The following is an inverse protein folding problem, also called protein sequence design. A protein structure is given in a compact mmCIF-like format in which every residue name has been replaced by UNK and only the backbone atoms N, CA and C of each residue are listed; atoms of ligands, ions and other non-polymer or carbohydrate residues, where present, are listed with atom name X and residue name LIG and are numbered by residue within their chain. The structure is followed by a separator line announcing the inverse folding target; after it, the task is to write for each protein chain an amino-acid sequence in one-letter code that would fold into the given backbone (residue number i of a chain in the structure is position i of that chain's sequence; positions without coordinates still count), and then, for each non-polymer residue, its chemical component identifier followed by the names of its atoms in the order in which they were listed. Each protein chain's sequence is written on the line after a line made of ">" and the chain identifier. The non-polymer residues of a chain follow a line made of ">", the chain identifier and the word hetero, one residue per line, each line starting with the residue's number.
data_IF_042342756737
#
_entry.id   IF_042342756737
#
_cell.length_a   1.000
_cell.length_b   1.000
_cell.length_c   1.000
_cell.angle_alpha   90.00
_cell.angle_beta   90.00
_cell.angle_gamma   90.00
#
_symmetry.space_group_name_H-M   'P 1'
#
loop_
_entity.id
_entity.type
_entity.pdbx_description
1 polymer ?
#
# COMPACT_ATOMS: atom_id res chain seq x y z
N UNK A 1 13.23 -21.67 17.67
CA UNK A 1 14.59 -21.07 16.75
C UNK A 1 14.46 -19.56 16.83
N UNK A 2 15.07 -18.73 17.65
CA UNK A 2 14.78 -17.76 17.24
C UNK A 2 15.45 -16.89 16.32
N UNK A 3 14.94 -16.38 15.59
CA UNK A 3 15.43 -15.65 14.26
C UNK A 3 15.62 -13.91 14.65
N UNK A 4 16.92 -13.80 14.19
CA UNK A 4 17.39 -12.19 14.58
C UNK A 4 16.89 -11.46 13.45
N UNK A 5 16.26 -10.64 14.06
CA UNK A 5 15.88 -8.86 13.16
C UNK A 5 16.75 -8.48 13.29
N UNK A 6 16.90 -7.80 11.91
CA UNK A 6 18.07 -6.14 12.39
C UNK A 6 17.01 -5.33 11.96
N UNK A 7 17.43 -4.00 12.83
CA UNK A 7 16.81 -2.92 12.50
C UNK A 7 17.20 -1.97 11.34
N UNK A 8 18.56 -2.27 11.08
CA UNK A 8 19.37 -1.34 10.49
C UNK A 8 19.60 -2.60 9.31
N UNK A 9 20.07 -2.48 7.81
CA UNK A 9 21.00 -3.45 6.82
C UNK A 9 21.69 -2.64 6.49
N UNK A 10 22.94 -3.13 6.21
CA UNK A 10 24.28 -2.75 5.17
C UNK A 10 23.85 -2.70 4.35
N UNK A 11 24.53 -1.41 3.20
CA UNK A 11 23.58 -0.82 2.09
C UNK A 11 24.85 -1.67 1.26
N UNK A 12 25.99 -2.02 1.93
CA UNK A 12 26.77 -2.66 0.79
C UNK A 12 26.44 -3.85 0.70
N UNK A 13 25.31 -4.70 1.23
CA UNK A 13 25.40 -6.17 1.49
C UNK A 13 24.40 -6.59 0.64
N UNK A 14 23.37 -5.51 0.33
CA UNK A 14 22.25 -5.63 -0.60
C UNK A 14 22.84 -6.30 -2.00
N UNK A 15 23.46 -5.54 -3.02
CA UNK A 15 24.06 -6.12 -3.92
C UNK A 15 24.42 -7.33 -4.04
N UNK A 16 24.54 -8.06 -3.03
CA UNK A 16 25.13 -9.51 -2.67
C UNK A 16 23.99 -10.50 -2.53
N UNK A 17 22.76 -9.84 -2.25
CA UNK A 17 21.30 -10.63 -2.15
C UNK A 17 20.76 -11.16 -3.66
N UNK A 18 19.68 -11.92 -3.50
CA UNK A 18 19.38 -12.35 -5.02
C UNK A 18 18.00 -11.39 -4.91
N UNK A 19 17.69 -10.70 -6.22
CA UNK A 19 16.62 -9.99 -6.64
C UNK A 19 15.61 -10.99 -6.76
N UNK A 20 14.56 -10.23 -6.16
CA UNK A 20 13.29 -10.59 -6.01
C UNK A 20 12.41 -10.56 -6.64
N UNK A 21 11.46 -9.96 -7.31
CA UNK A 21 10.58 -9.92 -8.38
C UNK A 21 9.22 -9.81 -8.04
N UNK A 22 7.90 -9.41 -7.50
CA UNK A 22 6.85 -10.09 -7.83
C UNK A 22 5.76 -10.95 -8.91
N UNK A 23 5.79 -12.17 -8.52
CA UNK A 23 5.31 -12.87 -9.49
C UNK A 23 3.86 -13.20 -9.94
N UNK A 24 2.98 -11.96 -8.99
CA UNK A 24 1.86 -12.34 -9.15
C UNK A 24 1.27 -11.57 -9.98
N UNK A 25 -0.37 -11.55 -10.16
CA UNK A 25 -1.26 -10.73 -11.04
C UNK A 25 -1.20 -9.46 -10.36
N UNK A 26 -1.01 -8.41 -11.28
CA UNK A 26 -1.01 -6.84 -10.88
C UNK A 26 -2.36 -6.21 -11.75
N UNK A 27 -3.41 -5.83 -10.79
CA UNK A 27 -4.42 -5.14 -11.37
C UNK A 27 -4.76 -3.72 -10.80
N UNK A 28 -5.08 -2.89 -12.00
CA UNK A 28 -5.17 -1.50 -11.52
C UNK A 28 -6.65 -1.33 -11.29
N UNK A 29 -6.98 -0.85 -10.35
CA UNK A 29 -8.32 -0.27 -9.94
C UNK A 29 -8.47 0.81 -10.01
N UNK A 30 -9.37 1.38 -10.72
CA UNK A 30 -9.77 3.15 -11.56
C UNK A 30 -11.54 3.20 -10.65
N UNK A 31 -12.09 2.01 -10.88
CA UNK A 31 -13.40 2.26 -10.46
C UNK A 31 -14.24 2.21 -9.07
N UNK A 32 -14.73 2.39 -8.43
CA UNK A 32 -15.60 1.95 -6.98
C UNK A 32 -15.77 0.48 -7.10
N UNK A 33 -16.43 0.34 -8.20
CA UNK A 33 -16.94 -1.05 -7.84
C UNK A 33 -16.04 -1.80 -8.18
N UNK A 34 -14.61 -2.23 -8.84
CA UNK A 34 -13.35 -2.68 -8.96
C UNK A 34 -13.14 -2.47 -7.48
N UNK A 35 -12.64 -1.14 -6.80
CA UNK A 35 -12.48 -1.15 -4.91
C UNK A 35 -12.92 -1.86 -4.41
N UNK A 36 -14.81 -1.89 -4.65
CA UNK A 36 -15.11 -2.79 -3.46
C UNK A 36 -14.51 -3.99 -3.67
N UNK A 37 -14.96 -4.57 -4.52
CA UNK A 37 -14.20 -6.08 -4.97
C UNK A 37 -13.16 -6.52 -4.24
N UNK A 38 -11.90 -5.49 -4.68
CA UNK A 38 -10.58 -5.88 -4.54
C UNK A 38 -10.68 -5.74 -2.86
N UNK A 39 -11.15 -4.69 -2.14
CA UNK A 39 -11.20 -4.70 -0.66
C UNK A 39 -11.73 -6.03 0.37
N UNK A 40 -12.88 -6.87 -0.80
CA UNK A 40 -13.64 -7.22 0.07
C UNK A 40 -12.91 -8.83 -0.11
N UNK A 41 -11.71 -9.23 -1.21
CA UNK A 41 -10.81 -9.99 -1.17
C UNK A 41 -9.82 -9.72 -0.29
N UNK A 42 -9.13 -8.12 -0.13
CA UNK A 42 -8.32 -8.06 0.55
C UNK A 42 -8.52 -8.64 2.22
N UNK A 43 -9.47 -7.81 2.42
CA UNK A 43 -10.03 -8.23 3.57
C UNK A 43 -9.70 -9.79 4.19
N UNK A 44 -10.23 -10.40 3.15
CA UNK A 44 -10.19 -12.35 2.89
C UNK A 44 -8.97 -12.79 3.60
N UNK A 45 -7.88 -11.94 3.28
CA UNK A 45 -6.19 -12.48 3.33
C UNK A 45 -5.67 -12.43 4.61
N UNK A 46 -4.83 -13.49 5.13
CA UNK A 46 -4.37 -13.52 6.47
C UNK A 46 -3.17 -12.49 6.40
N UNK A 47 -2.52 -11.93 5.41
CA UNK A 47 -1.48 -11.05 5.51
C UNK A 47 -1.80 -9.90 4.19
N UNK A 48 -1.25 -8.52 4.54
CA UNK A 48 -1.74 -7.66 3.37
C UNK A 48 -0.54 -6.79 3.26
N UNK A 49 -0.11 -6.55 2.11
CA UNK A 49 1.35 -5.37 1.88
C UNK A 49 0.56 -4.17 1.31
N UNK A 50 1.62 -2.29 2.25
CA UNK A 50 0.77 -1.48 1.60
C UNK A 50 2.06 -0.94 1.32
N UNK A 51 1.75 -0.12 0.31
CA UNK A 51 2.80 1.19 0.14
C UNK A 51 2.40 2.24 -0.88
N UNK A 52 2.47 3.64 -0.84
CA UNK A 52 1.97 4.49 -1.25
C UNK A 52 2.83 4.96 -2.03
N UNK A 53 2.54 6.16 -3.37
CA UNK A 53 3.32 6.67 -4.32
C UNK A 53 2.99 7.61 -4.59
N UNK A 54 3.59 9.06 -4.64
CA UNK A 54 2.85 9.82 -4.41
C UNK A 54 3.86 11.06 -6.00
N UNK A 55 3.10 11.59 -6.69
CA UNK A 55 3.19 12.33 -7.54
C UNK A 55 4.20 13.45 -7.80
N UNK A 56 5.36 13.36 -8.32
CA UNK A 56 6.48 14.59 -7.44
C UNK A 56 6.10 15.89 -8.53
N UNK A 57 5.83 17.20 -6.69
CA UNK A 57 5.71 18.17 -7.49
C UNK A 57 6.84 19.11 -7.29
N UNK A 58 7.24 19.53 -8.38
CA UNK A 58 8.14 20.84 -8.52
C UNK A 58 7.80 22.13 -8.07
N UNK A 59 6.71 22.68 -8.10
CA UNK A 59 6.09 24.09 -7.57
C UNK A 59 6.74 24.18 -6.18
N UNK A 60 7.34 25.51 -6.01
CA UNK A 60 7.63 25.69 -4.25
C UNK A 60 6.18 25.53 -4.19
N UNK A 61 6.22 25.12 -2.63
CA UNK A 61 5.04 25.42 -1.57
C UNK A 61 3.93 24.96 -2.19
N UNK A 62 3.75 23.63 -2.88
CA UNK A 62 2.82 22.76 -3.63
C UNK A 62 3.33 21.43 -2.94
N UNK A 63 2.26 20.95 -2.50
CA UNK A 63 2.24 19.46 -1.29
C UNK A 63 1.57 18.54 -2.59
N UNK A 64 2.17 17.47 -3.27
CA UNK A 64 0.85 16.44 -3.84
C UNK A 64 0.57 15.83 -2.63
N UNK A 65 -0.79 15.24 -3.15
CA UNK A 65 -1.64 14.32 -2.70
C UNK A 65 -1.23 12.71 -3.22
N UNK A 66 -1.00 11.61 -2.43
CA UNK A 66 -0.79 10.38 -2.98
C UNK A 66 -1.97 10.08 -3.73
N UNK A 67 -1.08 9.42 -4.52
CA UNK A 67 -1.55 9.52 -6.48
C UNK A 67 -1.78 7.74 -6.49
N UNK A 68 -1.44 6.78 -5.25
CA UNK A 68 -1.84 5.92 -5.88
C UNK A 68 -1.35 4.78 -4.53
N UNK A 69 -2.27 4.06 -4.09
CA UNK A 69 -2.36 3.15 -3.20
C UNK A 69 -1.89 1.55 -3.66
N UNK A 70 -0.89 1.18 -3.39
CA UNK A 70 -0.48 -0.43 -3.50
C UNK A 70 -1.00 -0.90 -2.50
N UNK A 71 -1.44 -2.41 -2.65
CA UNK A 71 -2.14 -3.00 -1.64
C UNK A 71 -1.95 -4.83 -2.05
N UNK A 72 -1.04 -5.32 -1.43
CA UNK A 72 -1.04 -6.87 -2.20
C UNK A 72 -1.18 -7.76 -0.64
N UNK A 73 -1.71 -9.20 -1.65
CA UNK A 73 -1.99 -10.26 -0.82
C UNK A 73 -0.53 -10.82 -1.79
N UNK A 74 -0.62 -12.56 -1.43
CA UNK A 74 0.70 -13.55 -1.11
C UNK A 74 0.44 -13.36 -3.45
N UNK A 75 -0.66 -13.58 -3.75
CA UNK A 75 -0.35 -13.34 -5.39
C UNK A 75 -1.02 -12.52 -6.52
N UNK A 76 -1.99 -11.40 -6.09
CA UNK A 76 -1.80 -10.05 -6.34
C UNK A 76 -1.29 -9.06 -5.57
N UNK A 77 -1.54 -8.12 -6.56
CA UNK A 77 -1.44 -6.75 -6.71
C UNK A 77 -2.00 -5.84 -6.83
N UNK A 78 -2.71 -4.64 -6.12
CA UNK A 78 -4.00 -3.72 -6.13
C UNK A 78 -3.48 -2.89 -6.57
N UNK A 79 -3.37 -1.59 -7.50
CA UNK A 79 -3.35 -0.34 -7.68
C UNK A 79 -4.62 0.16 -7.84
N UNK A 80 -4.93 1.05 -6.53
CA UNK A 80 -5.66 2.00 -6.62
C UNK A 80 -5.04 3.42 -6.71
N UNK A 81 -5.86 3.73 -8.11
CA UNK A 81 -5.28 5.06 -8.70
C UNK A 81 -6.20 6.19 -8.02
N UNK A 82 -5.83 6.71 -6.61
CA UNK A 82 -6.58 7.64 -6.05
C UNK A 82 -6.35 8.62 -6.96
N UNK A 83 -6.38 9.26 -7.33
CA UNK A 83 -6.39 10.76 -8.37
C UNK A 83 -7.99 10.17 -9.31
N UNK A 84 -8.25 9.28 -9.80
CA UNK A 84 -9.47 8.96 -10.27
C UNK A 84 -10.14 8.77 -9.39
N UNK A 85 -10.03 7.36 -7.72
CA UNK A 85 -11.11 6.99 -7.05
C UNK A 85 -11.15 8.19 -6.35
N UNK A 86 -10.44 9.37 -5.12
CA UNK A 86 -10.55 9.07 -4.27
C UNK A 86 -10.34 8.27 -3.25
N UNK A 87 -10.51 7.90 -2.03
CA UNK A 87 -10.26 7.46 -0.64
C UNK A 87 -12.33 7.18 -1.25
N UNK A 88 -12.42 5.84 -1.70
CA UNK A 88 -13.68 5.18 -1.46
C UNK A 88 -14.52 4.68 -0.04
N UNK A 89 -15.40 4.38 0.27
CA UNK A 89 -15.86 4.20 1.09
C UNK A 89 -15.06 2.70 1.67
N UNK A 90 -14.86 1.95 0.94
CA UNK A 90 -14.06 0.65 0.40
C UNK A 90 -12.80 0.59 1.20
N UNK A 91 -12.06 1.51 0.17
CA UNK A 91 -10.58 1.73 0.75
C UNK A 91 -10.23 2.23 1.99
N UNK A 92 -11.83 3.28 2.42
CA UNK A 92 -11.45 3.84 3.72
C UNK A 92 -12.00 2.15 5.06
N UNK A 93 -12.75 1.51 4.68
CA UNK A 93 -12.76 0.46 5.00
C UNK A 93 -11.82 -0.23 5.73
N UNK A 94 -10.79 -0.62 4.59
CA UNK A 94 -9.66 -1.26 4.27
C UNK A 94 -8.56 -0.75 5.15
N UNK A 95 -8.47 0.58 5.44
CA UNK A 95 -7.28 1.12 5.79
C UNK A 95 -7.75 1.66 7.59
N UNK A 96 -8.95 1.60 8.01
CA UNK A 96 -9.55 1.23 9.32
C UNK A 96 -10.07 0.04 9.94
N UNK A 97 -9.68 -1.14 9.03
CA UNK A 97 -10.33 -2.28 9.82
C UNK A 97 -9.65 -3.11 10.63
N UNK A 98 -9.82 -3.15 12.23
CA UNK A 98 -9.16 -3.68 13.16
C UNK A 98 -9.54 -5.43 12.69
N UNK A 99 -9.68 -6.19 11.76
CA UNK A 99 -9.93 -7.52 12.25
C UNK A 99 -8.69 -8.52 11.74
N UNK A 100 -9.22 -9.41 11.58
CA UNK A 100 -7.60 -10.65 11.95
C UNK A 100 -6.70 -10.29 10.71
N UNK A 101 -6.59 -9.45 9.84
CA UNK A 101 -5.78 -9.95 9.04
C UNK A 101 -4.71 -8.58 9.10
N UNK A 102 -3.34 -9.14 9.06
CA UNK A 102 -2.29 -8.45 9.00
C UNK A 102 -1.70 -7.54 8.18
N UNK A 103 -1.45 -6.13 8.63
CA UNK A 103 -1.62 -4.89 8.07
C UNK A 103 0.03 -4.62 7.71
N UNK A 104 0.94 -4.99 6.80
CA UNK A 104 2.11 -4.33 7.12
C UNK A 104 2.74 -3.47 5.85
N UNK A 105 3.75 -2.75 6.32
CA UNK A 105 3.83 -1.64 5.17
C UNK A 105 5.40 -1.02 6.06
N UNK A 106 6.24 -0.61 4.94
CA UNK A 106 7.84 -0.40 5.58
C UNK A 106 7.97 1.03 6.28
N UNK A 107 7.29 2.05 5.30
CA UNK A 107 6.88 3.48 6.10
C UNK A 107 5.32 3.68 6.16
N UNK A 108 4.69 2.86 6.70
CA UNK A 108 3.38 2.82 7.73
C UNK A 108 2.82 4.46 7.99
N UNK A 109 3.56 4.39 8.78
CA UNK A 109 3.14 5.73 9.21
C UNK A 109 3.38 7.08 8.50
N UNK A 110 4.02 7.00 7.71
CA UNK A 110 3.99 8.25 6.79
C UNK A 110 2.95 7.94 5.42
N UNK A 111 2.61 7.06 5.27
CA UNK A 111 2.03 6.52 4.04
C UNK A 111 0.32 6.61 4.63
N UNK A 112 0.09 6.95 6.01
CA UNK A 112 -1.10 6.99 6.78
C UNK A 112 -1.51 8.80 6.56
N UNK A 113 -0.04 9.01 6.98
CA UNK A 113 0.05 10.63 6.86
C UNK A 113 -0.68 11.47 5.72
N UNK A 114 0.21 10.87 4.93
CA UNK A 114 -0.59 11.03 3.16
C UNK A 114 -1.43 10.48 3.38
N UNK A 115 -2.00 9.79 3.22
CA UNK A 115 -3.75 9.28 2.90
C UNK A 115 -4.78 10.24 3.55
N UNK A 116 -4.35 10.41 4.92
CA UNK A 116 -4.99 10.81 6.01
C UNK A 116 -5.29 12.77 4.78
N UNK A 117 -4.45 13.03 4.30
CA UNK A 117 -4.56 14.46 3.34
C UNK A 117 -5.63 14.03 2.27
N UNK A 118 -6.18 13.19 2.14
CA UNK A 118 -7.40 12.66 1.16
C UNK A 118 -8.77 12.86 1.99
N UNK A 119 -8.76 12.38 3.20
CA UNK A 119 -9.83 12.11 3.72
C UNK A 119 -9.97 11.12 5.02
N UNK A 120 -10.72 11.02 6.13
CA UNK A 120 -10.89 10.32 7.27
C UNK A 120 -10.93 9.03 6.92
N UNK A 121 -10.78 8.32 7.57
CA UNK A 121 -11.14 7.01 7.68
C UNK A 121 -10.13 5.96 9.11
#
# INVERSE_FOLDING_TARGET
>A
MMKTIFDKFDKDAISSLERVCFQGRIEVIQSTFEADRAVDFLLSQPIIGFDTETKPNFQRGQSSMVALLQVSAQNVCFLFRLNVLGLTDSIKRLLSDEGETIKVGLSWHDDICGLLKRGFF
#
